data_IF_375931812139
#
_entry.id   IF_375931812139
#
_cell.length_a   1.000
_cell.length_b   1.000
_cell.length_c   1.000
_cell.angle_alpha   90.00
_cell.angle_beta   90.00
_cell.angle_gamma   90.00
#
_symmetry.space_group_name_H-M   'P 1'
#
loop_
_entity.id
_entity.type
_entity.pdbx_description
1 polymer ?
#
# COMPACT_ATOMS: atom_id res chain seq x y z
N UNK A 1 -1.96 7.44 27.07
CA UNK A 1 -2.93 5.85 26.55
C UNK A 1 -1.86 5.38 25.35
N UNK A 2 -1.61 4.11 25.12
CA UNK A 2 -0.65 3.71 24.25
C UNK A 2 -0.85 3.97 22.96
N UNK A 3 -1.68 3.85 22.34
CA UNK A 3 -2.30 4.09 20.56
C UNK A 3 -1.37 2.70 20.37
N UNK A 4 -1.62 1.82 20.33
CA UNK A 4 -0.81 0.85 20.08
C UNK A 4 -1.53 -0.49 19.29
N UNK A 5 -0.55 -1.27 18.63
CA UNK A 5 -1.43 -2.02 17.28
C UNK A 5 -0.30 -3.02 16.93
N UNK A 6 -1.18 -4.28 16.68
CA UNK A 6 -0.14 -5.21 15.98
C UNK A 6 -1.06 -5.70 14.23
N UNK A 7 -0.45 -6.07 13.68
CA UNK A 7 -0.27 -6.61 12.50
C UNK A 7 0.31 -7.41 12.11
N UNK A 8 -1.13 -8.68 11.87
CA UNK A 8 -0.41 -10.14 11.00
C UNK A 8 -1.46 -10.46 10.09
N UNK A 9 -0.84 -11.46 9.45
CA UNK A 9 -1.18 -12.19 8.27
C UNK A 9 -2.34 -13.18 8.49
N UNK A 10 -3.29 -13.88 7.75
CA UNK A 10 -4.52 -14.81 8.01
C UNK A 10 -3.75 -15.55 8.55
N UNK A 11 -2.55 -16.46 8.29
CA UNK A 11 -1.69 -17.61 8.47
C UNK A 11 -1.05 -17.44 10.16
N UNK A 12 -1.36 -15.90 10.82
CA UNK A 12 -0.91 -15.76 11.64
C UNK A 12 0.50 -16.56 12.37
N UNK A 13 1.65 -16.02 11.87
CA UNK A 13 3.02 -16.37 12.20
C UNK A 13 3.80 -15.37 12.65
N UNK A 14 3.70 -14.10 12.08
CA UNK A 14 4.31 -13.06 12.65
C UNK A 14 3.45 -11.96 13.20
N UNK A 15 3.92 -11.27 13.85
CA UNK A 15 3.04 -9.77 14.27
C UNK A 15 4.20 -8.90 14.13
N UNK A 16 3.76 -7.57 13.58
CA UNK A 16 4.63 -6.29 14.13
C UNK A 16 3.38 -5.49 14.93
N UNK A 17 4.69 -5.42 15.94
CA UNK A 17 4.02 -4.23 17.13
C UNK A 17 4.41 -3.17 16.38
N UNK A 18 3.20 -1.99 16.97
CA UNK A 18 3.30 -0.55 16.72
C UNK A 18 3.17 0.33 17.68
N UNK A 19 3.96 1.30 18.26
CA UNK A 19 3.39 2.14 18.98
C UNK A 19 4.38 3.54 19.43
N UNK A 20 4.06 4.53 18.85
CA UNK A 20 2.22 4.96 18.86
C UNK A 20 1.47 4.71 17.51
N UNK A 21 0.39 5.29 17.37
CA UNK A 21 -0.22 5.66 16.04
C UNK A 21 -0.57 4.12 15.75
N UNK A 22 -1.47 2.83 16.27
CA UNK A 22 -2.06 1.61 15.83
C UNK A 22 -3.45 2.02 15.51
N UNK A 23 -3.92 3.25 15.27
CA UNK A 23 -5.34 3.45 14.71
C UNK A 23 -5.37 3.26 13.46
N UNK A 24 -6.71 3.08 12.72
CA UNK A 24 -6.57 2.08 11.55
C UNK A 24 -6.40 3.37 10.17
N UNK A 25 -6.79 4.45 10.75
CA UNK A 25 -6.79 6.18 10.61
C UNK A 25 -4.91 6.25 9.81
N UNK A 26 -4.28 5.43 10.75
CA UNK A 26 -2.27 5.47 10.12
C UNK A 26 -2.36 3.94 9.63
N UNK A 27 -2.60 2.58 10.19
CA UNK A 27 -2.18 1.24 9.75
C UNK A 27 -3.37 0.93 8.18
N UNK A 28 -4.30 1.89 8.10
CA UNK A 28 -4.67 1.98 6.21
C UNK A 28 -3.57 2.65 5.55
N UNK A 29 -3.57 4.12 5.50
CA UNK A 29 -2.74 4.33 4.89
C UNK A 29 -1.22 3.70 4.61
N UNK A 30 -0.99 3.00 5.66
CA UNK A 30 0.72 2.73 5.69
C UNK A 30 0.47 1.40 4.99
N UNK A 31 -0.23 0.65 4.83
CA UNK A 31 -0.65 -0.29 4.17
C UNK A 31 -0.83 -0.15 2.33
N UNK A 32 -1.63 1.27 2.58
CA UNK A 32 -1.97 1.34 1.35
C UNK A 32 -0.46 2.25 0.45
N UNK A 33 0.27 2.56 1.20
CA UNK A 33 1.98 3.27 0.96
C UNK A 33 2.58 2.19 0.20
N UNK A 34 2.84 0.80 1.38
CA UNK A 34 3.46 -0.17 1.07
C UNK A 34 2.86 -0.70 -0.45
N UNK A 35 1.54 -0.92 -0.79
CA UNK A 35 1.15 -1.05 -2.29
C UNK A 35 1.55 -0.28 -2.82
N UNK A 36 1.30 1.28 -2.91
CA UNK A 36 1.87 2.32 -4.02
C UNK A 36 3.25 2.04 -4.16
N UNK A 37 3.78 1.98 -3.32
CA UNK A 37 5.45 1.37 -3.33
C UNK A 37 6.06 0.20 -4.16
N UNK A 38 4.89 -0.42 -4.50
CA UNK A 38 5.33 -1.87 -5.11
C UNK A 38 5.86 -3.03 -4.33
N UNK A 39 5.66 -3.00 -3.13
CA UNK A 39 6.13 -3.99 -2.38
C UNK A 39 5.36 -5.62 -2.48
N UNK A 40 6.32 -6.31 -2.19
CA UNK A 40 5.39 -7.94 -1.91
C UNK A 40 4.46 -7.69 -0.97
N UNK A 41 3.60 -8.28 -0.62
CA UNK A 41 3.04 -8.24 0.75
C UNK A 41 3.72 -8.99 1.74
N UNK A 42 3.28 -8.97 2.82
CA UNK A 42 3.40 -9.56 4.16
C UNK A 42 3.42 -11.42 4.33
N UNK A 43 2.20 -11.48 3.19
CA UNK A 43 1.72 -12.68 3.03
C UNK A 43 2.48 -13.86 2.03
N UNK A 44 3.07 -12.70 0.96
CA UNK A 44 4.07 -13.71 0.15
C UNK A 44 5.54 -13.99 1.12
N UNK A 45 6.35 -13.57 1.64
CA UNK A 45 7.53 -13.65 1.82
C UNK A 45 8.04 -13.05 2.74
N UNK A 46 9.12 -12.78 3.65
CA UNK A 46 10.00 -12.10 4.53
C UNK A 46 10.34 -11.13 3.62
N UNK A 47 10.32 -10.47 2.62
CA UNK A 47 10.75 -9.06 2.02
C UNK A 47 9.61 -8.40 2.29
N UNK A 48 8.11 -8.95 2.40
CA UNK A 48 7.42 -8.36 2.42
C UNK A 48 6.73 -7.20 3.83
N UNK A 49 7.64 -8.18 5.19
CA UNK A 49 7.69 -8.13 6.30
C UNK A 49 8.72 -6.98 6.49
N UNK A 50 9.90 -6.94 6.28
CA UNK A 50 11.27 -6.00 6.11
C UNK A 50 10.27 -5.13 5.70
N UNK A 51 9.67 -4.67 4.17
CA UNK A 51 9.27 -3.08 3.94
C UNK A 51 8.77 -2.95 4.26
N UNK A 52 7.41 -3.62 5.30
CA UNK A 52 6.55 -3.31 6.08
C UNK A 52 7.17 -2.36 7.49
N UNK A 53 8.03 -3.21 8.10
CA UNK A 53 8.91 -3.11 9.21
C UNK A 53 9.97 -1.18 8.73
N UNK A 54 10.31 -1.48 7.28
CA UNK A 54 11.13 -0.49 7.10
C UNK A 54 10.32 0.87 6.81
N UNK A 55 9.10 0.86 6.38
CA UNK A 55 8.69 2.55 6.58
C UNK A 55 7.86 2.90 7.96
N UNK A 56 7.72 1.66 8.62
CA UNK A 56 7.33 2.08 9.76
C UNK A 56 8.82 2.92 10.78
N UNK A 57 9.83 2.09 10.22
CA UNK A 57 11.11 2.38 11.17
C UNK A 57 11.55 3.70 10.77
N UNK A 58 11.64 4.26 9.44
CA UNK A 58 11.60 5.36 8.97
C UNK A 58 10.62 6.46 9.23
N UNK A 59 9.86 5.88 9.57
CA UNK A 59 8.41 7.40 9.82
C UNK A 59 8.52 7.46 11.66
N UNK A 60 8.58 6.04 12.68
CA UNK A 60 9.13 6.96 13.88
C UNK A 60 10.59 7.15 14.25
N UNK A 61 11.15 6.76 13.17
CA UNK A 61 12.70 6.93 13.47
C UNK A 61 12.82 5.81 14.73
N UNK A 62 13.99 6.58 15.43
CA UNK A 62 14.82 5.22 16.46
C UNK A 62 14.17 5.62 18.41
N UNK A 63 13.52 4.33 18.62
CA UNK A 63 13.81 4.13 19.96
C UNK A 63 12.87 2.78 20.07
N UNK A 64 11.41 2.66 20.89
CA UNK A 64 10.62 1.67 21.01
C UNK A 64 9.08 1.88 20.06
N UNK A 65 8.75 2.04 19.17
CA UNK A 65 7.85 2.08 18.31
C UNK A 65 7.49 0.79 17.19
N UNK A 66 8.68 0.21 17.12
CA UNK A 66 8.12 -0.85 16.14
C UNK A 66 8.76 -2.22 16.75
N UNK A 67 8.38 -3.56 16.86
CA UNK A 67 8.11 -4.27 17.38
C UNK A 67 8.02 -6.14 16.34
N UNK A 68 8.77 -6.58 15.86
CA UNK A 68 8.37 -8.03 15.74
C UNK A 68 8.75 -9.03 16.33
N UNK A 69 7.77 -10.12 16.50
CA UNK A 69 7.78 -11.10 17.02
C UNK A 69 6.90 -12.32 16.68
N UNK A 70 7.25 -13.59 16.85
CA UNK A 70 6.15 -15.00 16.43
C UNK A 70 5.23 -14.69 17.31
N UNK A 71 4.08 -15.36 16.70
CA UNK A 71 2.48 -15.04 16.84
C UNK A 71 2.45 -16.04 17.58
N UNK A 72 1.60 -15.60 18.39
CA UNK A 72 1.45 -16.91 19.48
C UNK A 72 -0.12 -17.29 19.61
N UNK A 73 -0.79 -16.22 20.08
CA UNK A 73 -2.54 -16.64 20.33
C UNK A 73 -3.15 -14.76 20.05
N UNK A 74 -3.69 -14.85 19.42
CA UNK A 74 -4.99 -13.54 19.25
C UNK A 74 -5.09 -12.82 20.53
N UNK A 75 -5.29 -13.49 21.33
CA UNK A 75 -5.21 -12.77 23.30
C UNK A 75 -3.72 -12.61 23.62
N UNK A 76 -2.70 -12.90 23.27
CA UNK A 76 -1.48 -12.53 23.90
C UNK A 76 -0.74 -11.69 22.62
N UNK A 77 -1.70 -11.61 21.91
CA UNK A 77 -0.96 -10.98 20.53
C UNK A 77 -1.65 -9.12 20.42
N UNK A 78 -2.72 -8.88 21.39
CA UNK A 78 -3.76 -8.06 21.68
C UNK A 78 -3.10 -7.11 22.03
N UNK A 79 -2.56 -5.78 21.97
CA UNK A 79 -1.97 -4.94 22.55
C UNK A 79 -2.73 -3.72 23.64
N UNK A 80 -4.42 -4.02 23.29
CA UNK A 80 -5.68 -3.65 24.10
C UNK A 80 -6.03 -2.20 23.53
N UNK A 81 -5.37 -1.69 23.24
CA UNK A 81 -5.64 -0.51 22.56
C UNK A 81 -6.88 -0.57 21.33
N UNK A 82 -5.75 -0.23 20.13
CA UNK A 82 -6.42 -0.61 18.93
C UNK A 82 -6.70 -2.36 18.09
N UNK A 83 -5.89 -3.21 18.99
CA UNK A 83 -6.23 -4.79 18.51
C UNK A 83 -5.18 -5.46 17.59
N UNK A 84 -5.64 -6.00 16.64
CA UNK A 84 -4.63 -7.11 15.86
C UNK A 84 -5.33 -6.42 14.60
N UNK A 85 -4.85 -6.23 13.71
CA UNK A 85 -5.21 -6.38 12.54
C UNK A 85 -4.81 -7.00 11.56
N UNK A 86 -5.48 -7.93 10.88
CA UNK A 86 -4.96 -9.01 10.15
C UNK A 86 -5.03 -8.58 8.71
N UNK A 87 -4.40 -8.83 8.15
CA UNK A 87 -4.01 -8.31 6.46
C UNK A 87 -3.95 -9.82 5.72
N UNK A 88 -4.74 -9.67 4.37
CA UNK A 88 -4.79 -10.45 3.38
C UNK A 88 -3.93 -9.53 1.89
N UNK A 89 -3.00 -9.69 1.64
CA UNK A 89 -2.28 -9.03 0.12
C UNK A 89 -1.61 -7.76 1.39
N UNK A 90 -1.92 -5.86 0.92
CA UNK A 90 -2.06 -4.71 1.54
C UNK A 90 -3.51 -4.62 2.23
N UNK A 91 -4.26 -5.61 2.10
CA UNK A 91 -5.63 -5.00 2.72
C UNK A 91 -6.20 -5.75 3.95
N UNK A 92 -6.46 -5.27 5.08
CA UNK A 92 -7.43 -5.09 6.25
C UNK A 92 -8.64 -5.63 5.90
N UNK A 93 -8.36 -7.32 6.41
CA UNK A 93 -9.73 -8.68 6.10
C UNK A 93 -10.03 -8.74 7.29
N UNK A 94 -9.46 -8.26 8.80
CA UNK A 94 -10.25 -8.23 10.09
C UNK A 94 -9.53 -8.13 10.72
N UNK A 95 -10.24 -7.27 12.14
CA UNK A 95 -9.55 -6.34 13.21
C UNK A 95 -10.26 -7.48 14.38
N UNK A 96 -9.15 -7.53 15.43
CA UNK A 96 -9.54 -7.90 17.03
C UNK A 96 -9.32 -7.54 17.96
N UNK A 97 -9.90 -7.34 18.67
CA UNK A 97 -9.63 -7.07 20.41
C UNK A 97 -10.09 -7.93 21.37
N UNK A 98 -9.69 -8.19 22.42
CA UNK A 98 -10.02 -8.61 23.92
C UNK A 98 -11.38 -8.13 24.55
N UNK A 99 -12.44 -8.36 24.63
CA UNK A 99 -13.24 -8.04 25.39
C UNK A 99 -13.22 -8.36 26.74
N UNK A 100 -13.27 -8.09 27.44
CA UNK A 100 -12.86 -7.97 29.06
C UNK A 100 -14.39 -8.30 29.67
N UNK A 101 -14.85 -8.87 31.02
CA UNK A 101 -15.81 -8.79 31.46
C UNK A 101 -15.58 -7.25 32.84
N UNK A 102 -16.64 -7.33 33.27
CA UNK A 102 -16.85 -5.60 33.73
C UNK A 102 -15.88 -5.80 34.97
N UNK A 103 -15.62 -7.22 35.87
CA UNK A 103 -14.64 -7.46 36.73
C UNK A 103 -13.63 -7.73 36.56
N UNK A 104 -13.50 -8.13 34.99
CA UNK A 104 -12.10 -8.57 34.06
C UNK A 104 -11.53 -9.81 34.51
N UNK A 105 -12.75 -10.85 35.46
CA UNK A 105 -12.21 -12.17 35.64
C UNK A 105 -12.32 -12.78 34.32
N UNK A 106 -12.88 -12.54 33.13
CA UNK A 106 -12.77 -13.45 32.26
C UNK A 106 -12.66 -13.01 31.27
N UNK A 107 -12.37 -12.95 29.62
CA UNK A 107 -12.35 -12.26 28.76
C UNK A 107 -12.06 -12.92 27.01
N UNK A 108 -12.34 -12.78 26.19
CA UNK A 108 -12.48 -13.40 24.76
C UNK A 108 -12.28 -12.22 23.88
N UNK A 109 -12.19 -12.82 22.85
CA UNK A 109 -11.66 -12.43 21.67
C UNK A 109 -13.04 -12.07 20.92
N UNK A 110 -12.91 -10.71 20.21
CA UNK A 110 -14.19 -10.08 19.49
C UNK A 110 -13.63 -9.24 18.57
N UNK A 111 -14.91 -8.69 17.23
CA UNK A 111 -13.91 -8.15 16.35
C UNK A 111 -14.29 -7.03 16.98
N UNK A 112 -13.24 -5.48 16.33
CA UNK A 112 -12.80 -4.56 16.64
C UNK A 112 -14.26 -3.84 16.75
N UNK A 113 -14.87 -3.32 18.03
CA UNK A 113 -16.13 -2.24 17.62
C UNK A 113 -15.89 -0.64 16.71
N UNK A 114 -16.91 -0.54 15.94
CA UNK A 114 -16.98 0.47 15.35
C UNK A 114 -17.16 1.90 15.83
N UNK A 115 -17.27 1.41 17.07
CA UNK A 115 -17.62 2.59 17.73
C UNK A 115 -16.53 3.42 18.59
N UNK A 116 -15.39 2.50 18.32
CA UNK A 116 -14.23 2.97 19.02
C UNK A 116 -12.80 2.88 17.75
N UNK A 117 -13.63 3.44 16.74
CA UNK A 117 -12.76 3.76 15.10
C UNK A 117 -12.09 4.97 15.77
N UNK A 118 -10.60 5.25 15.56
CA UNK A 118 -10.28 6.66 15.16
C UNK A 118 -10.41 6.91 14.15
N UNK A 119 -10.12 8.15 14.49
CA UNK A 119 -10.63 8.88 13.03
C UNK A 119 -9.44 10.65 12.84
N UNK A 120 -8.50 10.50 14.07
CA UNK A 120 -7.48 11.38 14.23
C UNK A 120 -6.90 12.32 12.76
N UNK A 121 -6.67 11.33 12.10
CA UNK A 121 -5.58 11.59 10.51
C UNK A 121 -6.53 11.41 9.52
N UNK A 122 -6.20 12.40 8.55
CA UNK A 122 -6.30 12.43 7.38
C UNK A 122 -5.65 11.25 6.51
N UNK A 123 -6.17 10.56 5.53
CA UNK A 123 -5.75 9.15 4.48
C UNK A 123 -4.89 9.88 3.81
N UNK A 124 -4.82 10.91 2.77
CA UNK A 124 -4.04 11.34 1.69
C UNK A 124 -2.79 12.21 2.92
N UNK A 125 -3.26 12.94 3.76
CA UNK A 125 -1.88 13.67 4.68
C UNK A 125 -1.54 12.44 5.48
N UNK A 126 -1.63 11.13 5.72
CA UNK A 126 -0.72 10.28 6.25
C UNK A 126 -0.37 9.63 4.83
N UNK A 127 -0.31 9.30 3.91
CA UNK A 127 0.45 9.14 2.96
C UNK A 127 1.50 10.06 2.53
N UNK A 128 1.44 11.10 2.86
CA UNK A 128 2.48 11.76 2.43
C UNK A 128 3.43 12.40 3.60
N UNK A 129 2.79 12.03 5.29
CA UNK A 129 3.78 11.86 5.83
C UNK A 129 4.58 10.65 6.27
N UNK A 130 4.34 9.42 5.74
CA UNK A 130 5.10 8.24 5.26
C UNK A 130 5.67 8.77 4.21
N UNK A 131 5.64 9.53 3.34
CA UNK A 131 6.32 9.39 2.48
C UNK A 131 7.51 10.47 2.23
N UNK A 132 7.38 11.70 3.30
CA UNK A 132 8.11 12.43 3.71
C UNK A 132 9.66 11.81 4.75
N UNK A 133 8.95 10.86 5.13
CA UNK A 133 10.43 10.13 5.69
C UNK A 133 10.56 9.17 5.10
N UNK A 134 10.71 9.10 4.03
CA UNK A 134 11.25 7.94 3.28
C UNK A 134 12.72 8.78 2.70
N UNK A 135 13.40 7.75 2.59
CA UNK A 135 14.52 8.67 1.77
C UNK A 135 14.57 9.07 0.39
N UNK A 136 14.95 10.38 0.37
CA UNK A 136 14.65 10.99 -0.99
C UNK A 136 14.49 10.01 -1.98
N UNK A 137 14.88 9.21 -2.74
CA UNK A 137 15.87 8.76 -3.48
C UNK A 137 14.43 7.42 -3.60
N UNK A 138 13.81 6.98 -2.78
CA UNK A 138 12.55 5.93 -2.84
C UNK A 138 11.25 6.68 -2.23
N UNK A 139 10.99 8.32 -2.42
CA UNK A 139 9.75 9.35 -1.92
C UNK A 139 9.03 8.70 -3.41
N UNK A 140 7.36 8.79 -3.11
CA UNK A 140 6.77 8.52 -4.21
C UNK A 140 6.09 10.13 -5.01
N UNK A 141 6.12 10.76 -3.84
CA UNK A 141 5.89 12.63 -4.45
C UNK A 141 4.58 12.66 -4.72
N UNK A 142 4.58 13.77 -6.52
CA UNK A 142 3.87 13.45 -6.78
C UNK A 142 2.85 12.45 -7.29
N UNK A 143 3.55 11.02 -7.27
CA UNK A 143 2.50 10.16 -7.30
C UNK A 143 1.36 10.06 -6.97
N UNK A 144 1.73 10.33 -5.79
CA UNK A 144 0.85 10.45 -4.62
C UNK A 144 -0.94 11.04 -4.83
N UNK A 145 -0.82 12.06 -5.52
CA UNK A 145 -1.54 12.94 -6.46
C UNK A 145 -2.02 12.59 -7.36
N UNK A 146 -1.82 11.57 -8.11
CA UNK A 146 -2.04 11.16 -9.42
C UNK A 146 -3.67 10.88 -8.99
N UNK A 147 -4.24 11.11 -10.55
CA UNK A 147 -5.55 10.91 -10.73
C UNK A 147 -5.45 9.32 -11.10
N UNK A 148 -6.25 8.44 -10.63
CA UNK A 148 -6.74 7.25 -11.30
C UNK A 148 -7.76 7.16 -12.46
N UNK A 149 -7.46 6.66 -13.65
CA UNK A 149 -8.66 6.61 -14.59
C UNK A 149 -8.62 5.05 -14.81
N UNK A 150 -9.94 4.87 -15.80
CA UNK A 150 -9.69 3.87 -16.67
C UNK A 150 -8.91 3.71 -17.68
N UNK A 151 -8.19 2.71 -18.34
CA UNK A 151 -7.00 2.51 -19.31
C UNK A 151 -7.61 2.98 -20.42
N UNK A 152 -9.08 2.53 -20.81
CA UNK A 152 -9.58 2.79 -21.84
C UNK A 152 -9.95 4.32 -22.25
N UNK A 153 -9.95 4.92 -21.07
CA UNK A 153 -10.52 6.76 -20.95
C UNK A 153 -8.73 7.47 -20.99
N UNK A 154 -8.29 7.17 -21.53
CA UNK A 154 -6.66 7.62 -22.11
C UNK A 154 -6.79 8.38 -22.73
N UNK A 155 -6.12 9.50 -22.95
CA UNK A 155 -6.01 10.63 -24.12
C UNK A 155 -4.72 10.79 -24.88
N UNK A 156 -4.44 10.88 -25.95
CA UNK A 156 -3.16 11.38 -26.49
C UNK A 156 -2.27 13.07 -25.47
N UNK A 157 -1.24 12.49 -24.99
CA UNK A 157 -1.14 13.64 -24.41
C UNK A 157 -1.29 13.27 -22.73
N UNK A 158 -1.67 12.76 -22.21
CA UNK A 158 -2.07 12.21 -20.59
C UNK A 158 -0.64 11.79 -20.11
N UNK A 159 -0.02 12.23 -19.35
CA UNK A 159 1.35 11.35 -18.24
C UNK A 159 0.56 10.53 -17.79
N UNK A 160 1.29 9.09 -18.29
CA UNK A 160 1.12 8.03 -17.38
C UNK A 160 2.34 7.83 -16.43
N UNK A 161 1.73 7.58 -15.61
CA UNK A 161 2.92 6.82 -14.14
C UNK A 161 3.11 5.63 -14.24
N UNK A 162 4.43 5.17 -14.86
CA UNK A 162 5.02 3.85 -15.15
C UNK A 162 5.80 3.32 -14.14
N UNK A 163 5.99 1.88 -13.91
CA UNK A 163 6.57 1.65 -12.79
C UNK A 163 8.11 1.10 -13.82
N UNK A 164 9.31 1.37 -13.18
CA UNK A 164 10.38 1.08 -13.66
C UNK A 164 10.68 -0.03 -12.98
N UNK A 165 11.85 -0.89 -13.75
CA UNK A 165 12.60 -2.17 -13.32
C UNK A 165 12.88 -1.94 -11.98
N UNK A 166 13.47 -1.24 -11.51
CA UNK A 166 14.16 -0.51 -10.27
C UNK A 166 12.94 -0.27 -9.14
N UNK A 167 11.71 -0.05 -9.70
CA UNK A 167 10.48 -0.09 -8.69
C UNK A 167 10.38 1.14 -8.45
N UNK A 168 10.99 2.18 -8.93
CA UNK A 168 10.86 3.48 -9.00
C UNK A 168 9.86 4.24 -9.96
N UNK A 169 8.76 5.05 -10.20
CA UNK A 169 7.53 5.10 -11.04
C UNK A 169 8.37 6.83 -11.62
N UNK A 170 7.66 6.94 -13.00
CA UNK A 170 7.97 7.87 -13.59
C UNK A 170 7.07 8.34 -14.71
N UNK A 171 6.50 9.48 -15.39
CA UNK A 171 5.58 9.64 -16.09
C UNK A 171 6.18 9.65 -18.20
N UNK A 172 5.12 9.21 -18.45
CA UNK A 172 5.14 8.99 -20.15
C UNK A 172 4.15 9.55 -20.88
N UNK A 173 3.85 10.21 -21.65
CA UNK A 173 3.02 10.92 -22.62
C UNK A 173 2.61 9.12 -23.12
N UNK A 174 1.51 9.53 -23.05
CA UNK A 174 0.39 8.49 -24.23
C UNK A 174 0.45 9.42 -25.92
N UNK A 175 0.81 8.21 -26.44
CA UNK A 175 1.81 8.96 -27.85
C UNK A 175 0.79 8.37 -28.80
N UNK A 176 -0.14 7.24 -28.55
CA UNK A 176 -1.06 6.37 -29.37
C UNK A 176 -1.91 5.70 -29.15
N UNK A 177 -2.27 4.59 -30.01
CA UNK A 177 -3.31 3.70 -29.62
C UNK A 177 -2.72 2.17 -30.49
N UNK A 178 -2.70 1.05 -29.87
CA UNK A 178 -2.60 0.32 -30.55
C UNK A 178 -3.47 -0.49 -31.58
N UNK A 179 -2.83 -1.44 -32.54
CA UNK A 179 -3.82 -1.24 -33.85
C UNK A 179 -3.75 -2.93 -33.91
N UNK A 180 -3.18 -3.86 -32.89
CA UNK A 180 -3.30 -5.16 -33.22
C UNK A 180 -2.78 -5.86 -32.30
N UNK A 181 -1.86 -7.31 -32.74
CA UNK A 181 -0.87 -7.95 -31.56
C UNK A 181 0.39 -7.71 -31.39
N UNK A 182 0.54 -7.27 -30.16
CA UNK A 182 1.41 -7.07 -29.68
C UNK A 182 2.26 -8.49 -28.45
N UNK A 183 3.09 -8.86 -28.91
CA UNK A 183 3.45 -10.22 -27.64
C UNK A 183 2.55 -10.73 -27.37
N UNK A 184 1.37 -11.75 -28.48
CA UNK A 184 0.87 -12.46 -27.90
C UNK A 184 -0.43 -12.07 -27.25
N UNK A 185 -0.62 -10.28 -26.65
CA UNK A 185 -2.08 -9.68 -26.49
C UNK A 185 -2.45 -8.79 -27.27
N UNK A 186 -3.67 -8.85 -27.40
CA UNK A 186 -4.39 -7.96 -28.34
C UNK A 186 -3.92 -6.46 -27.43
N UNK A 187 -3.82 -5.94 -28.63
CA UNK A 187 -3.82 -4.16 -28.18
C UNK A 187 -4.28 -3.27 -29.22
N UNK A 188 -5.29 -3.90 -29.52
CA UNK A 188 -6.05 -2.87 -30.79
C UNK A 188 -6.82 -1.60 -29.65
N UNK A 189 -6.75 -0.69 -29.98
CA UNK A 189 -7.27 0.51 -29.49
C UNK A 189 -6.92 0.80 -27.77
N UNK A 190 -5.91 0.16 -27.27
CA UNK A 190 -5.26 0.43 -25.98
C UNK A 190 -4.42 1.10 -26.53
N UNK A 191 -3.87 2.53 -25.56
CA UNK A 191 -2.81 3.44 -25.60
C UNK A 191 -1.73 2.85 -25.13
N UNK A 192 -0.54 3.18 -25.53
CA UNK A 192 0.64 3.24 -25.35
C UNK A 192 1.78 4.62 -25.11
N UNK A 193 2.36 4.24 -24.57
CA UNK A 193 3.10 6.05 -23.72
C UNK A 193 4.59 5.72 -24.67
N UNK A 194 5.43 6.67 -24.59
CA UNK A 194 6.88 7.07 -24.97
C UNK A 194 7.80 6.94 -23.97
N UNK A 195 7.60 5.10 -23.59
CA UNK A 195 8.59 4.58 -22.53
C UNK A 195 10.03 4.04 -23.17
N UNK A 196 9.98 3.12 -24.13
CA UNK A 196 10.79 1.99 -24.87
C UNK A 196 10.69 2.58 -26.48
N UNK A 197 11.74 3.40 -26.67
CA UNK A 197 11.78 3.28 -28.34
C UNK A 197 11.80 2.30 -29.62
N UNK A 198 11.76 2.54 -30.49
CA UNK A 198 12.11 1.34 -31.65
C UNK A 198 12.43 2.35 -32.83
N UNK A 199 13.20 2.99 -33.42
CA UNK A 199 13.09 3.96 -34.45
C UNK A 199 12.33 4.74 -34.70
N UNK A 200 11.40 5.27 -33.29
CA UNK A 200 9.64 6.29 -33.31
C UNK A 200 8.66 5.44 -33.45
N UNK A 201 8.90 3.90 -33.33
CA UNK A 201 7.68 3.11 -32.73
C UNK A 201 7.19 2.67 -31.88
N UNK A 202 6.90 3.06 -30.84
CA UNK A 202 6.78 3.12 -29.12
C UNK A 202 5.25 2.08 -29.45
N UNK A 203 4.76 1.52 -30.44
CA UNK A 203 3.68 0.51 -30.54
C UNK A 203 4.46 -0.89 -30.38
N UNK A 204 5.70 -1.02 -30.27
CA UNK A 204 5.83 -2.60 -30.72
C UNK A 204 6.59 -3.11 -28.86
N UNK A 205 6.66 -2.39 -28.04
CA UNK A 205 6.92 -3.12 -26.76
C UNK A 205 5.92 -3.15 -25.82
N UNK A 206 5.38 -4.67 -25.59
CA UNK A 206 3.90 -4.70 -24.54
C UNK A 206 4.51 -3.69 -23.06
N UNK A 207 4.94 -3.18 -23.15
CA UNK A 207 5.99 -2.68 -21.91
C UNK A 207 5.31 -1.32 -21.54
N UNK A 208 5.31 -0.59 -22.82
CA UNK A 208 4.69 1.17 -23.39
C UNK A 208 3.26 0.60 -23.04
N UNK A 209 2.52 -0.38 -22.93
CA UNK A 209 1.25 -0.08 -22.30
C UNK A 209 0.88 0.08 -21.11
N UNK A 210 -0.05 0.58 -20.37
CA UNK A 210 -0.21 0.56 -19.00
C UNK A 210 -1.52 -1.28 -18.14
N UNK A 211 -1.31 -1.58 -17.52
CA UNK A 211 -1.47 -3.13 -17.39
C UNK A 211 -2.61 -2.79 -16.65
N UNK A 212 -3.39 -3.56 -16.32
CA UNK A 212 -4.79 -3.46 -15.72
C UNK A 212 -5.57 -2.97 -16.12
N UNK A 213 -7.00 -2.67 -15.67
CA UNK A 213 -8.09 -1.86 -16.21
C UNK A 213 -8.10 -0.24 -16.19
N UNK A 214 -7.43 0.09 -14.83
CA UNK A 214 -6.94 1.50 -14.12
C UNK A 214 -5.33 1.70 -14.42
N UNK A 215 -5.07 3.01 -14.29
CA UNK A 215 -3.70 3.70 -14.50
C UNK A 215 -3.82 4.96 -13.57
N UNK A 216 -2.94 5.12 -12.60
CA UNK A 216 -2.19 6.70 -12.66
C UNK A 216 -1.96 7.46 -13.62
N UNK A 217 -2.25 8.71 -14.01
CA UNK A 217 -1.80 9.97 -14.27
C UNK A 217 -1.64 11.01 -14.00
N UNK A 218 -1.05 12.17 -13.68
CA UNK A 218 -0.89 13.45 -13.49
C UNK A 218 -2.02 14.30 -13.74
N UNK A 219 -2.54 14.95 -12.91
CA UNK A 219 -4.24 15.59 -13.08
C UNK A 219 -3.98 15.73 -14.45
N UNK A 220 -5.23 15.93 -15.40
CA UNK A 220 -5.32 16.88 -16.67
C UNK A 220 -5.44 18.41 -15.94
N UNK A 221 -4.66 18.74 -16.90
CA UNK A 221 -4.86 20.70 -16.79
C UNK A 221 -6.55 21.30 -17.14
#
# INVERSE_FOLDING_TARGET
>A
MGNRAVITTKDRKLGVYVHWNGGRDTIQPLLKYCELKGYRPPSSDSYGWARLCQVLGNFFGGSNSVGISTYTTDRQMDPGDNGIYVIDGWEIVERLTTDYSSDFSTSRMVAYPESQEQSEYDFAEMLKAFDECMPETERLGAYLDAEVVPVCELRLGDEVWMREVNGSVKTYPVVGFGTGMVNGSDRKGVAYVERYDHEGDYSWNPNNYPHGDTCRIVPRR
#
